data_IF_971456114380
#
_entry.id   IF_971456114380
#
_cell.length_a   1.000
_cell.length_b   1.000
_cell.length_c   1.000
_cell.angle_alpha   90.00
_cell.angle_beta   90.00
_cell.angle_gamma   90.00
#
_symmetry.space_group_name_H-M   'P 1'
#
loop_
_entity.id
_entity.type
_entity.pdbx_description
1 polymer ?
#
# COMPACT_ATOMS: atom_id res chain seq x y z
N UNK A 1 -12.42 -70.52 -28.00
CA UNK A 1 -11.50 -70.06 -26.99
C UNK A 1 -11.14 -68.89 -27.57
N UNK A 2 -10.98 -68.29 -29.25
CA UNK A 2 -10.90 -67.05 -29.45
C UNK A 2 -11.71 -66.06 -29.31
N UNK A 3 -13.28 -66.27 -29.46
CA UNK A 3 -14.33 -65.46 -29.00
C UNK A 3 -14.03 -64.88 -27.36
N UNK A 4 -13.54 -65.57 -25.97
CA UNK A 4 -13.45 -65.28 -24.97
C UNK A 4 -12.35 -64.11 -24.80
N UNK A 5 -11.22 -64.12 -25.89
CA UNK A 5 -10.12 -63.53 -25.82
C UNK A 5 -10.69 -61.80 -26.08
N UNK A 6 -11.05 -62.12 -27.91
CA UNK A 6 -11.43 -60.86 -28.16
C UNK A 6 -12.61 -60.07 -27.07
N UNK A 7 -13.42 -60.89 -26.91
CA UNK A 7 -14.50 -59.73 -25.70
C UNK A 7 -13.59 -59.55 -24.46
N UNK A 8 -12.60 -59.90 -23.82
CA UNK A 8 -11.74 -59.69 -22.92
C UNK A 8 -11.26 -58.31 -23.38
N UNK A 9 -10.29 -58.10 -24.61
CA UNK A 9 -9.55 -57.27 -25.22
C UNK A 9 -10.51 -56.12 -25.12
N UNK A 10 -11.65 -56.13 -25.88
CA UNK A 10 -12.97 -55.28 -26.26
C UNK A 10 -13.33 -54.32 -24.94
N UNK A 11 -13.13 -55.01 -23.56
CA UNK A 11 -13.59 -54.58 -22.59
C UNK A 11 -12.56 -53.87 -21.78
N UNK A 12 -11.15 -54.07 -22.20
CA UNK A 12 -9.87 -53.44 -21.53
C UNK A 12 -9.42 -52.38 -22.56
N UNK A 13 -10.19 -52.04 -23.79
CA UNK A 13 -9.66 -50.89 -24.29
C UNK A 13 -11.49 -50.02 -24.33
N UNK A 14 -11.81 -50.15 -24.11
CA UNK A 14 -13.53 -49.42 -23.32
C UNK A 14 -12.64 -48.81 -22.24
N UNK A 15 -12.68 -49.60 -21.36
CA UNK A 15 -12.05 -49.07 -19.62
C UNK A 15 -10.82 -48.16 -20.01
N UNK A 16 -10.30 -48.53 -20.76
CA UNK A 16 -8.55 -47.48 -21.52
C UNK A 16 -9.50 -46.18 -21.73
N UNK A 17 -10.30 -46.12 -22.66
CA UNK A 17 -10.68 -45.26 -23.01
C UNK A 17 -11.66 -44.29 -22.49
N UNK A 18 -12.35 -44.84 -21.42
CA UNK A 18 -12.65 -44.09 -20.24
C UNK A 18 -11.93 -43.23 -19.13
N UNK A 19 -10.58 -43.71 -19.23
CA UNK A 19 -10.03 -43.11 -18.41
C UNK A 19 -9.65 -41.81 -18.77
N UNK A 20 -8.68 -42.00 -19.64
CA UNK A 20 -8.22 -40.78 -20.64
C UNK A 20 -9.45 -39.75 -20.91
N UNK A 21 -10.55 -39.58 -20.92
CA UNK A 21 -11.86 -38.88 -20.70
C UNK A 21 -12.03 -37.77 -19.42
N UNK A 22 -10.95 -38.02 -18.32
CA UNK A 22 -10.85 -37.10 -17.50
C UNK A 22 -10.15 -35.63 -17.63
N UNK A 23 -9.85 -35.53 -18.54
CA UNK A 23 -8.84 -34.29 -18.88
C UNK A 23 -9.63 -33.36 -18.09
N UNK A 24 -9.40 -33.16 -16.54
CA UNK A 24 -10.06 -32.12 -15.74
C UNK A 24 -9.66 -31.10 -16.46
N UNK A 25 -11.21 -30.25 -16.77
CA UNK A 25 -11.04 -29.18 -17.19
C UNK A 25 -10.58 -28.26 -16.56
N UNK A 26 -9.05 -27.34 -16.13
CA UNK A 26 -8.64 -27.11 -15.13
C UNK A 26 -9.41 -25.48 -15.25
N UNK A 27 -9.93 -25.85 -13.73
CA UNK A 27 -11.50 -24.43 -13.54
C UNK A 27 -10.70 -23.19 -13.99
N UNK A 28 -11.44 -22.43 -15.05
CA UNK A 28 -10.65 -21.83 -15.28
C UNK A 28 -10.86 -20.45 -14.27
N UNK A 29 -9.90 -19.67 -13.93
CA UNK A 29 -9.15 -19.23 -12.80
C UNK A 29 -9.81 -17.52 -12.96
N UNK A 30 -10.61 -16.63 -12.25
CA UNK A 30 -11.12 -17.27 -10.71
C UNK A 30 -12.49 -18.01 -11.46
N UNK A 31 -12.65 -18.79 -10.47
CA UNK A 31 -13.90 -19.94 -10.49
C UNK A 31 -14.88 -19.39 -9.31
N UNK A 32 -14.46 -18.52 -8.05
CA UNK A 32 -15.06 -18.12 -6.92
C UNK A 32 -14.40 -16.68 -6.67
N UNK A 33 -15.48 -16.23 -5.51
CA UNK A 33 -15.07 -14.85 -5.07
C UNK A 33 -13.54 -14.63 -4.63
N UNK A 34 -12.69 -13.51 -5.05
CA UNK A 34 -11.73 -13.29 -4.28
C UNK A 34 -11.13 -12.37 -3.26
N UNK A 35 -10.52 -12.52 -2.35
CA UNK A 35 -10.52 -11.47 -1.37
C UNK A 35 -9.22 -10.80 -1.27
N UNK A 36 -9.43 -9.67 -0.79
CA UNK A 36 -8.48 -8.31 -1.38
C UNK A 36 -8.49 -8.30 0.41
N UNK A 37 -6.89 -8.51 0.63
CA UNK A 37 -6.84 -8.01 2.39
C UNK A 37 -6.28 -6.55 2.17
N UNK A 38 -7.03 -5.57 2.82
CA UNK A 38 -6.62 -4.11 3.20
C UNK A 38 -5.73 -4.17 4.58
N UNK A 39 -4.37 -3.72 4.38
CA UNK A 39 -4.32 -3.95 5.90
C UNK A 39 -4.12 -2.84 7.07
N UNK A 40 -5.35 -1.76 6.39
CA UNK A 40 -5.57 -0.57 7.29
C UNK A 40 -7.58 -0.45 7.56
N UNK A 41 -8.14 0.59 8.33
CA UNK A 41 -9.16 0.64 8.46
C UNK A 41 -9.83 0.71 7.13
N UNK A 42 -11.12 0.72 7.30
CA UNK A 42 -11.94 1.25 6.10
C UNK A 42 -11.87 2.86 5.60
N UNK A 43 -12.11 2.83 4.90
CA UNK A 43 -12.31 4.44 4.09
C UNK A 43 -10.74 5.49 4.25
N UNK A 44 -10.06 5.08 4.40
CA UNK A 44 -8.58 5.44 4.72
C UNK A 44 -8.10 5.34 2.73
N UNK A 45 -6.80 5.94 2.65
CA UNK A 45 -5.85 6.04 1.67
C UNK A 45 -6.04 4.13 0.82
N UNK A 46 -5.53 3.30 1.47
CA UNK A 46 -5.15 2.37 0.81
C UNK A 46 -6.83 1.83 0.24
N UNK A 47 -7.68 1.46 1.36
CA UNK A 47 -9.12 0.88 1.07
C UNK A 47 -9.73 1.93 0.01
N UNK A 48 -9.76 3.19 -0.37
CA UNK A 48 -10.02 3.68 -1.00
C UNK A 48 -9.27 3.27 -2.69
N UNK A 49 -8.28 2.84 -2.92
CA UNK A 49 -7.32 2.60 -3.85
C UNK A 49 -7.98 1.11 -4.32
N UNK A 50 -8.14 0.21 -3.45
CA UNK A 50 -8.21 -0.98 -3.40
C UNK A 50 -9.64 -1.21 -3.83
N UNK A 51 -10.32 -0.57 -3.73
CA UNK A 51 -11.96 -0.36 -3.75
C UNK A 51 -12.35 -0.09 -5.79
N UNK A 52 -11.38 0.85 -5.80
CA UNK A 52 -11.57 1.18 -7.26
C UNK A 52 -10.99 -0.01 -8.31
N UNK A 53 -9.93 -0.56 -8.02
CA UNK A 53 -9.41 -1.56 -8.46
C UNK A 53 -10.10 -3.17 -8.26
N UNK A 54 -10.93 -2.93 -7.00
CA UNK A 54 -11.45 -3.99 -7.32
C UNK A 54 -12.80 -4.54 -7.96
N UNK A 55 -13.88 -3.54 -8.14
CA UNK A 55 -14.52 -2.75 -9.26
C UNK A 55 -14.35 -3.68 -10.31
N UNK A 56 -13.11 -2.99 -10.61
CA UNK A 56 -12.79 -3.26 -11.86
C UNK A 56 -12.72 -4.90 -12.58
N UNK A 57 -11.77 -5.20 -11.67
CA UNK A 57 -11.41 -6.68 -11.15
C UNK A 57 -12.43 -7.52 -11.78
N UNK A 58 -13.61 -7.23 -10.84
CA UNK A 58 -14.94 -7.82 -10.89
C UNK A 58 -15.32 -7.87 -11.76
N UNK A 59 -15.85 -6.89 -12.81
CA UNK A 59 -16.41 -6.59 -14.05
C UNK A 59 -15.25 -7.50 -15.54
N UNK A 60 -14.27 -7.03 -15.31
CA UNK A 60 -13.59 -7.79 -16.28
C UNK A 60 -13.93 -9.84 -15.91
N UNK A 61 -13.31 -9.59 -15.04
CA UNK A 61 -12.69 -11.55 -14.56
C UNK A 61 -14.23 -12.34 -13.71
N UNK A 62 -15.41 -11.70 -14.04
CA UNK A 62 -16.74 -12.30 -13.53
C UNK A 62 -17.05 -12.87 -12.36
N UNK A 63 -16.03 -12.35 -11.37
CA UNK A 63 -16.03 -13.01 -9.93
C UNK A 63 -16.07 -12.20 -9.20
N UNK A 64 -16.84 -11.62 -7.79
CA UNK A 64 -16.04 -11.11 -7.36
C UNK A 64 -15.28 -10.71 -6.36
N UNK A 65 -14.50 -9.04 -6.22
CA UNK A 65 -13.53 -8.85 -5.59
C UNK A 65 -13.42 -8.30 -4.46
N UNK A 66 -13.12 -8.84 -3.13
CA UNK A 66 -13.99 -8.21 -2.16
C UNK A 66 -13.24 -8.02 -1.37
N UNK A 67 -12.77 -6.58 -0.71
CA UNK A 67 -12.44 -6.22 0.29
C UNK A 67 -12.39 -6.24 1.60
N UNK A 68 -11.37 -6.75 2.44
CA UNK A 68 -11.38 -7.54 3.79
C UNK A 68 -9.85 -6.46 4.05
N UNK A 69 -10.83 -5.51 5.48
CA UNK A 69 -9.67 -4.63 6.39
C UNK A 69 -9.46 -5.30 7.16
N UNK A 70 -7.94 -5.65 7.52
CA UNK A 70 -7.31 -6.17 8.61
C UNK A 70 -6.23 -5.26 9.24
N UNK A 71 -6.64 -4.02 10.05
CA UNK A 71 -6.26 -3.10 10.59
C UNK A 71 -4.98 -3.73 11.80
N UNK A 72 -3.77 -3.08 12.06
CA UNK A 72 -2.81 -3.52 12.88
C UNK A 72 -1.51 -3.14 12.50
N UNK A 73 -0.53 -2.61 13.61
CA UNK A 73 0.55 -2.54 13.85
C UNK A 73 1.30 -2.48 12.54
N UNK A 74 1.07 -1.11 11.78
CA UNK A 74 1.28 -0.32 10.35
C UNK A 74 1.20 -1.04 9.59
N UNK A 75 0.27 -2.10 9.51
CA UNK A 75 0.28 -2.67 7.87
C UNK A 75 0.31 -4.07 8.58
N UNK A 76 1.16 -4.41 9.37
CA UNK A 76 2.25 -5.94 9.70
C UNK A 76 0.94 -7.36 9.64
N UNK A 77 -0.03 -6.55 10.65
CA UNK A 77 -1.03 -7.76 11.15
C UNK A 77 -2.22 -7.79 9.38
N UNK A 78 -2.40 -7.44 8.81
CA UNK A 78 -2.96 -7.47 7.12
C UNK A 78 -2.20 -8.41 6.36
N UNK A 79 -0.39 -8.03 6.06
CA UNK A 79 0.13 -8.92 5.22
C UNK A 79 0.74 -10.08 6.05
N UNK A 80 0.68 -10.32 7.12
CA UNK A 80 0.93 -11.39 8.02
C UNK A 80 -0.44 -13.22 7.72
N UNK A 81 -1.67 -12.32 8.32
CA UNK A 81 -2.71 -12.81 7.17
C UNK A 81 -2.50 -13.30 6.40
N UNK A 82 -2.06 -12.53 5.06
CA UNK A 82 -1.73 -12.89 3.39
C UNK A 82 -0.72 -14.21 3.58
N UNK A 83 0.35 -14.09 4.25
CA UNK A 83 1.21 -15.07 4.61
C UNK A 83 0.67 -16.33 4.61
N UNK A 84 -0.61 -16.42 5.46
CA UNK A 84 -1.01 -17.58 5.76
C UNK A 84 -2.35 -18.37 4.95
N UNK A 85 -2.50 -17.78 3.57
CA UNK A 85 -3.64 -17.94 2.85
C UNK A 85 -2.98 -18.96 1.86
N UNK A 86 -3.54 -19.75 1.09
CA UNK A 86 -3.54 -20.20 0.82
C UNK A 86 -2.85 -19.83 -0.70
N UNK A 87 -2.01 -20.35 -1.43
CA UNK A 87 -0.97 -19.40 -2.58
C UNK A 87 -1.67 -20.30 -4.20
N UNK A 88 -3.51 -19.73 -4.03
CA UNK A 88 -4.25 -20.21 -5.21
C UNK A 88 -4.83 -19.17 -5.66
N UNK A 89 -4.39 -17.85 -5.49
CA UNK A 89 -4.39 -16.57 -5.99
C UNK A 89 -6.16 -16.06 -5.67
N UNK A 90 -6.78 -16.75 -4.50
CA UNK A 90 -8.10 -16.13 -3.89
C UNK A 90 -7.75 -15.26 -2.66
N UNK A 91 -6.77 -15.25 -2.49
CA UNK A 91 -6.52 -13.97 -1.63
C UNK A 91 -4.80 -13.08 -2.10
N UNK A 92 -5.34 -12.13 -2.64
CA UNK A 92 -4.38 -11.29 -2.22
C UNK A 92 -4.63 -10.21 -1.41
N UNK A 93 -3.50 -9.00 -1.50
CA UNK A 93 -3.23 -8.23 -0.23
C UNK A 93 -3.08 -6.79 -1.14
N UNK A 94 -3.40 -5.85 -0.73
CA UNK A 94 -2.07 -4.32 -1.14
C UNK A 94 -1.02 -4.55 0.07
N UNK A 95 0.14 -3.99 -0.90
CA UNK A 95 1.32 -3.82 -0.26
C UNK A 95 1.59 -2.23 0.34
N UNK A 96 1.62 -2.09 0.97
CA UNK A 96 2.35 -0.54 1.53
C UNK A 96 3.95 -0.65 2.06
N UNK A 97 4.63 0.52 1.57
CA UNK A 97 5.83 1.20 1.82
C UNK A 97 6.40 0.62 2.72
N UNK A 98 5.07 1.28 4.43
CA UNK A 98 5.20 0.27 5.83
C UNK A 98 5.49 -0.75 6.08
N UNK A 99 4.57 -1.63 5.17
CA UNK A 99 4.22 -3.07 5.86
C UNK A 99 5.94 -3.70 5.08
N UNK A 100 6.39 -3.42 3.88
CA UNK A 100 7.37 -4.01 3.22
C UNK A 100 8.58 -2.99 3.21
N UNK A 101 8.80 -2.28 3.16
CA UNK A 101 9.84 -1.47 3.14
C UNK A 101 10.25 -0.95 4.52
N UNK A 102 9.87 -0.33 5.44
CA UNK A 102 9.87 0.31 6.70
C UNK A 102 9.88 -1.22 7.80
N UNK A 103 8.64 -1.41 8.04
CA UNK A 103 8.65 -2.59 9.38
C UNK A 103 9.48 -3.47 9.35
N UNK A 104 10.24 -4.42 7.61
CA UNK A 104 11.29 -4.85 8.11
C UNK A 104 12.51 -4.59 8.67
N UNK A 105 12.90 -3.59 8.81
CA UNK A 105 14.20 -3.01 9.18
C UNK A 105 13.97 -2.42 10.47
N UNK A 106 12.52 -1.75 10.95
CA UNK A 106 12.47 -0.97 12.23
C UNK A 106 11.97 -2.40 13.37
N UNK A 107 11.37 -3.01 13.02
CA UNK A 107 11.03 -4.58 14.42
C UNK A 107 11.84 -6.05 13.73
N UNK A 108 12.89 -5.81 12.71
CA UNK A 108 13.56 -6.79 12.30
C UNK A 108 13.05 -8.12 12.94
N UNK A 109 13.40 -7.87 13.92
CA UNK A 109 13.41 -9.04 14.98
C UNK A 109 11.73 -9.82 15.52
N UNK A 110 11.04 -9.10 15.32
CA UNK A 110 9.33 -9.16 15.89
C UNK A 110 8.40 -9.35 14.51
N UNK A 111 8.79 -8.78 13.23
CA UNK A 111 8.00 -9.30 12.06
C UNK A 111 7.84 -10.94 11.66
N UNK A 112 6.94 -10.62 11.80
CA UNK A 112 6.05 -12.22 11.12
C UNK A 112 6.15 -13.20 10.14
N UNK A 113 6.63 -12.46 8.87
CA UNK A 113 7.00 -12.71 7.70
C UNK A 113 8.61 -11.57 7.21
N UNK A 114 8.87 -12.78 5.90
CA UNK A 114 10.23 -12.28 5.19
C UNK A 114 9.59 -11.71 4.04
N UNK A 115 9.81 -10.76 3.82
CA UNK A 115 9.36 -9.72 2.58
C UNK A 115 10.26 -10.34 0.92
N UNK A 116 11.00 -10.98 1.37
CA UNK A 116 11.83 -11.94 -0.04
C UNK A 116 11.57 -12.87 -0.11
N UNK A 117 10.81 -13.45 0.46
CA UNK A 117 10.46 -15.31 0.97
C UNK A 117 9.01 -15.65 0.86
N UNK A 118 7.98 -14.97 1.37
CA UNK A 118 6.94 -14.56 1.56
C UNK A 118 5.62 -13.86 0.92
N UNK A 119 6.54 -13.47 -0.29
CA UNK A 119 5.44 -12.66 -1.12
C UNK A 119 5.73 -12.91 -2.63
N UNK A 120 4.25 -13.24 -3.67
CA UNK A 120 4.37 -12.64 -4.47
C UNK A 120 4.46 -11.66 -5.29
N UNK A 121 4.95 -10.45 -5.74
CA UNK A 121 4.90 -9.34 -6.18
C UNK A 121 4.44 -9.25 -7.93
N UNK A 122 3.12 -8.66 -7.40
CA UNK A 122 2.18 -8.70 -8.94
C UNK A 122 1.99 -7.28 -9.34
N UNK A 123 2.42 -6.20 -8.68
CA UNK A 123 1.80 -4.72 -9.92
C UNK A 123 1.91 -3.54 -8.35
N UNK A 124 2.99 -2.80 -8.50
CA UNK A 124 3.29 -1.62 -8.17
C UNK A 124 2.41 -0.53 -8.64
N UNK A 125 1.20 -0.21 -7.86
CA UNK A 125 0.00 0.31 -8.71
C UNK A 125 0.39 1.87 -8.73
N UNK A 126 1.00 2.49 -7.47
CA UNK A 126 0.58 4.18 -7.61
C UNK A 126 1.79 4.22 -6.32
N UNK A 127 2.40 5.29 -6.22
CA UNK A 127 3.10 6.10 -5.55
C UNK A 127 2.70 7.67 -5.19
N UNK A 128 2.92 8.19 -3.86
CA UNK A 128 2.02 9.96 -3.74
C UNK A 128 3.25 10.24 -2.84
N UNK A 129 3.30 11.29 -2.52
CA UNK A 129 3.88 12.05 -1.13
C UNK A 129 3.19 12.29 0.17
N UNK A 130 3.47 12.48 1.09
CA UNK A 130 3.13 12.38 2.26
C UNK A 130 2.83 14.67 2.35
N UNK A 131 1.77 14.82 2.84
CA UNK A 131 1.51 16.41 2.61
C UNK A 131 1.96 16.95 4.98
N UNK A 132 2.41 17.82 4.85
CA UNK A 132 2.49 18.48 6.02
C UNK A 132 1.53 19.27 6.27
N UNK A 133 0.81 18.99 7.13
CA UNK A 133 -0.60 19.73 7.38
C UNK A 133 -0.44 20.00 9.08
N UNK A 134 -1.68 21.76 8.90
CA UNK A 134 -1.46 22.03 10.01
C UNK A 134 -2.89 22.44 10.30
N UNK A 135 -3.73 22.58 11.44
CA UNK A 135 -4.96 22.99 11.87
C UNK A 135 -4.61 24.79 11.38
N UNK A 136 -6.07 25.35 11.22
CA UNK A 136 -5.94 26.80 11.16
C UNK A 136 -5.57 27.45 11.87
N UNK A 137 -5.58 26.91 13.53
CA UNK A 137 -5.28 27.81 14.70
C UNK A 137 -3.83 27.61 14.68
N UNK A 138 -2.59 26.73 14.22
CA UNK A 138 -1.47 27.06 13.85
C UNK A 138 -0.86 28.36 13.03
N UNK A 139 -0.39 28.71 13.46
CA UNK A 139 0.60 30.07 13.23
C UNK A 139 1.48 29.95 12.27
N UNK A 140 1.50 29.04 11.37
CA UNK A 140 2.10 28.44 10.30
C UNK A 140 2.22 28.19 8.94
N UNK A 141 2.57 29.23 7.94
CA UNK A 141 2.12 28.93 6.78
C UNK A 141 3.10 28.24 5.44
N UNK A 142 4.55 28.26 6.01
CA UNK A 142 5.41 28.00 5.45
C UNK A 142 6.83 26.73 6.45
N UNK A 143 7.55 25.66 5.60
CA UNK A 143 8.07 24.97 6.86
C UNK A 143 8.88 25.64 7.52
N UNK A 144 9.72 26.38 7.62
CA UNK A 144 10.29 27.42 8.36
C UNK A 144 9.44 28.00 9.47
N UNK A 145 8.59 28.55 9.50
CA UNK A 145 7.37 29.08 9.98
C UNK A 145 7.08 27.48 11.18
N UNK A 146 6.69 26.43 10.52
CA UNK A 146 6.29 25.59 11.21
C UNK A 146 7.57 24.78 11.89
N UNK A 147 9.10 25.18 11.29
CA UNK A 147 9.62 24.74 12.14
C UNK A 147 10.05 25.79 13.56
N UNK A 148 9.84 26.86 13.42
CA UNK A 148 10.23 27.48 14.00
C UNK A 148 9.05 27.81 15.65
N UNK A 149 7.76 27.27 15.12
CA UNK A 149 6.96 27.15 15.69
C UNK A 149 6.80 26.18 16.59
N UNK A 150 7.28 25.03 16.17
CA UNK A 150 7.49 23.53 16.64
C UNK A 150 8.55 23.68 17.67
N UNK A 151 9.87 24.68 17.01
CA UNK A 151 10.77 24.82 18.25
C UNK A 151 10.60 25.68 19.74
N UNK A 152 9.03 26.36 19.24
CA UNK A 152 8.63 26.96 20.77
C UNK A 152 7.08 26.75 21.36
N UNK A 153 7.27 25.19 20.94
CA UNK A 153 6.15 24.14 21.11
C UNK A 153 6.61 22.51 21.18
N UNK A 154 7.51 22.55 22.14
CA UNK A 154 8.15 20.94 21.88
C UNK A 154 7.60 20.32 22.14
N UNK A 155 7.65 18.86 22.07
CA UNK A 155 6.33 17.84 22.16
C UNK A 155 5.29 17.95 21.82
N UNK A 156 4.57 18.73 20.43
CA UNK A 156 3.57 18.67 19.71
C UNK A 156 3.20 17.13 19.20
N UNK A 157 1.87 17.20 19.50
CA UNK A 157 1.53 15.64 19.01
C UNK A 157 1.16 15.78 17.39
N UNK A 158 1.86 15.12 16.96
CA UNK A 158 1.62 14.77 15.37
C UNK A 158 0.70 13.42 15.22
N UNK A 159 -0.36 13.27 14.32
CA UNK A 159 -1.03 12.16 13.71
C UNK A 159 -0.09 11.11 13.35
N UNK A 160 -0.37 10.01 13.05
CA UNK A 160 0.08 8.91 12.49
C UNK A 160 -0.90 7.66 12.49
N UNK A 161 -0.49 6.65 11.23
CA UNK A 161 -1.59 5.36 11.51
C UNK A 161 -0.44 4.99 11.64
N UNK A 162 0.37 4.55 12.65
CA UNK A 162 0.70 3.51 14.04
C UNK A 162 2.53 3.97 13.22
N UNK A 163 3.31 3.26 14.80
CA UNK A 163 4.70 3.02 14.02
C UNK A 163 4.85 1.85 12.85
N UNK A 164 6.11 2.61 12.64
CA UNK A 164 6.83 1.83 11.01
C UNK A 164 5.25 2.87 9.83
N UNK A 165 4.83 2.93 9.60
CA UNK A 165 3.87 3.98 8.77
C UNK A 165 4.99 5.04 8.51
N UNK A 166 4.63 5.51 7.01
CA UNK A 166 5.64 6.78 6.41
C UNK A 166 4.88 7.48 7.09
N UNK A 167 3.82 8.27 8.16
CA UNK A 167 3.80 9.17 8.39
C UNK A 167 4.84 8.98 9.93
N UNK A 168 4.99 8.16 9.99
CA UNK A 168 5.81 8.34 11.35
C UNK A 168 7.25 8.07 10.61
N UNK A 169 7.67 7.74 9.70
CA UNK A 169 9.27 7.96 9.27
C UNK A 169 9.19 9.38 9.07
N UNK A 170 7.37 10.24 9.03
CA UNK A 170 8.13 11.52 8.08
C UNK A 170 8.21 12.48 9.64
N UNK A 171 7.32 12.20 10.19
CA UNK A 171 7.68 12.83 11.73
C UNK A 171 9.06 12.79 12.47
N UNK A 172 9.72 11.61 12.57
CA UNK A 172 11.16 11.24 12.77
C UNK A 172 12.34 12.10 11.73
N UNK A 173 11.43 11.90 10.66
CA UNK A 173 12.61 12.88 9.62
C UNK A 173 13.07 14.58 9.51
N UNK A 174 11.89 14.59 10.48
CA UNK A 174 11.51 16.23 10.67
C UNK A 174 12.30 16.80 11.74
N UNK A 175 11.89 15.72 13.08
CA UNK A 175 12.47 16.19 14.06
C UNK A 175 14.06 15.82 14.31
N UNK A 176 14.84 15.02 12.91
CA UNK A 176 16.15 14.87 13.02
C UNK A 176 16.79 15.42 12.35
N UNK A 177 15.95 16.15 11.10
CA UNK A 177 16.49 17.27 10.21
C UNK A 177 16.43 18.82 10.82
N UNK A 178 15.35 18.93 11.68
CA UNK A 178 15.33 20.34 11.95
C UNK A 178 15.76 20.26 13.38
N UNK A 179 16.44 19.26 14.54
CA UNK A 179 16.46 19.66 15.75
C UNK A 179 15.38 19.42 16.42
N UNK A 180 14.06 19.00 16.34
CA UNK A 180 12.82 18.54 17.02
C UNK A 180 12.86 17.94 17.80
N UNK A 181 11.42 17.97 18.93
CA UNK A 181 11.12 16.84 19.61
C UNK A 181 9.39 16.92 19.34
N UNK A 182 8.64 15.80 18.83
CA UNK A 182 7.64 16.04 18.91
C UNK A 182 6.83 14.57 19.62
N UNK A 183 5.68 14.40 19.51
CA UNK A 183 4.50 13.18 20.08
C UNK A 183 3.89 12.70 18.99
N UNK A 184 4.33 11.50 18.73
CA UNK A 184 3.45 10.17 17.80
C UNK A 184 1.88 9.87 18.42
N UNK A 185 1.17 10.32 17.69
CA UNK A 185 0.27 9.72 18.06
C UNK A 185 -0.63 8.69 17.07
N UNK A 186 -0.75 7.43 17.60
CA UNK A 186 -1.41 6.53 16.79
C UNK A 186 -3.34 6.82 16.35
N UNK A 187 -3.40 6.88 15.05
CA UNK A 187 -4.77 6.71 14.55
C UNK A 187 -4.71 5.12 13.55
N UNK A 188 -6.10 4.93 13.80
CA UNK A 188 -6.06 3.51 12.97
C UNK A 188 -6.00 3.65 11.28
N UNK A 189 -6.18 4.71 10.78
CA UNK A 189 -6.60 5.45 9.78
C UNK A 189 -6.66 6.78 9.74
N UNK A 190 -5.81 7.16 8.16
CA UNK A 190 -5.86 8.55 7.92
C UNK A 190 -6.93 9.50 8.03
N UNK A 191 -8.34 8.68 7.68
CA UNK A 191 -9.31 9.93 7.84
C UNK A 191 -9.68 9.81 9.43
N UNK A 192 -9.58 9.24 10.26
CA UNK A 192 -9.58 9.38 11.48
C UNK A 192 -8.99 10.88 11.91
N UNK A 193 -7.42 10.75 11.65
CA UNK A 193 -6.35 11.23 12.09
C UNK A 193 -7.18 12.99 11.41
N UNK A 194 -7.17 13.37 9.98
CA UNK A 194 -7.74 14.26 9.47
C UNK A 194 -9.09 14.81 10.46
N UNK A 195 -10.01 13.55 10.98
CA UNK A 195 -11.41 14.30 11.66
C UNK A 195 -10.52 15.23 12.73
N UNK A 196 -9.53 14.51 13.44
CA UNK A 196 -9.34 15.38 14.57
C UNK A 196 -8.18 16.48 14.21
N UNK A 197 -7.78 16.43 13.28
CA UNK A 197 -6.85 17.51 12.75
C UNK A 197 -7.81 18.88 12.76
N UNK A 198 -8.70 18.70 11.66
CA UNK A 198 -9.55 19.84 11.62
C UNK A 198 -10.50 20.02 12.77
N UNK A 199 -11.06 19.35 13.61
CA UNK A 199 -11.44 19.68 14.76
C UNK A 199 -10.21 19.98 15.88
N UNK A 200 -9.29 20.15 15.50
CA UNK A 200 -8.34 20.76 16.22
C UNK A 200 -7.95 19.99 17.62
N UNK A 201 -8.60 18.59 17.52
CA UNK A 201 -7.75 17.72 18.77
C UNK A 201 -6.30 17.84 18.58
N UNK A 202 -6.06 17.23 17.30
CA UNK A 202 -4.38 17.67 16.85
C UNK A 202 -4.22 18.44 15.93
N UNK A 203 -2.69 19.11 16.37
CA UNK A 203 -2.32 20.76 15.21
C UNK A 203 -1.46 20.30 14.43
N UNK A 204 -1.18 18.99 14.37
CA UNK A 204 -0.11 18.83 13.61
C UNK A 204 -0.22 17.07 12.71
N UNK A 205 -0.33 16.77 11.50
CA UNK A 205 -0.43 15.79 10.71
C UNK A 205 1.01 15.71 9.29
N UNK A 206 1.65 14.76 9.34
CA UNK A 206 2.19 14.64 8.34
C UNK A 206 1.87 13.18 7.52
N UNK A 207 0.51 13.48 6.50
CA UNK A 207 -0.46 12.56 5.92
C UNK A 207 -0.45 12.19 4.96
N UNK A 208 -0.94 11.10 4.17
CA UNK A 208 -0.88 10.91 2.29
C UNK A 208 -1.56 11.53 1.92
N UNK A 209 -0.92 12.49 0.82
CA UNK A 209 -1.58 13.27 0.22
C UNK A 209 -3.04 13.21 -0.06
N UNK A 210 -3.40 12.12 -0.87
CA UNK A 210 -4.83 11.59 -1.19
C UNK A 210 -5.93 11.93 -0.18
N UNK A 211 -5.77 11.76 0.85
CA UNK A 211 -6.80 12.03 2.01
C UNK A 211 -6.82 13.15 2.19
N UNK A 212 -5.69 13.84 2.28
CA UNK A 212 -5.50 15.38 3.04
C UNK A 212 -5.69 16.56 2.23
N UNK A 213 -5.69 16.27 1.13
CA UNK A 213 -5.47 17.48 -0.27
C UNK A 213 -7.03 18.10 -0.73
N UNK A 214 -8.04 17.50 -0.40
CA UNK A 214 -9.16 18.14 -0.41
C UNK A 214 -9.43 19.01 0.58
N UNK A 215 -9.25 18.34 1.37
CA UNK A 215 -9.66 19.71 2.81
C UNK A 215 -8.71 20.82 2.96
N UNK A 216 -7.30 20.83 2.34
CA UNK A 216 -6.78 22.02 1.87
C UNK A 216 -7.46 22.11 1.09
N UNK A 217 -7.95 22.23 -0.28
CA UNK A 217 -8.50 22.34 -1.17
C UNK A 217 -9.90 23.57 -0.51
N UNK A 218 -10.41 22.94 0.40
CA UNK A 218 -11.43 23.27 1.26
C UNK A 218 -11.58 24.29 2.44
N UNK A 219 -10.71 24.32 2.44
CA UNK A 219 -9.94 25.88 3.43
C UNK A 219 -9.99 25.09 4.66
N UNK A 220 -10.60 23.72 5.20
CA UNK A 220 -10.57 23.17 6.26
C UNK A 220 -9.07 22.97 7.18
N UNK A 221 -8.00 22.59 6.26
CA UNK A 221 -6.60 22.34 6.67
C UNK A 221 -5.22 23.10 5.67
N UNK A 222 -4.77 23.62 6.54
CA UNK A 222 -3.29 24.28 5.78
C UNK A 222 -2.62 23.02 5.67
N UNK A 223 -2.03 23.23 3.92
CA UNK A 223 -0.75 22.82 3.26
C UNK A 223 0.56 23.51 4.29
N UNK A 224 1.41 23.04 4.34
CA UNK A 224 2.73 23.56 4.77
C UNK A 224 3.76 23.29 3.55
N UNK A 225 4.05 22.02 3.24
CA UNK A 225 4.91 21.32 2.24
C UNK A 225 4.41 19.83 2.05
N UNK A 226 5.15 20.02 1.06
CA UNK A 226 4.86 18.25 0.50
C UNK A 226 5.94 17.55 0.46
N UNK A 227 5.85 16.17 0.45
CA UNK A 227 7.81 15.44 0.88
C UNK A 227 7.85 14.70 -0.99
N UNK A 228 7.18 15.25 -2.35
CA UNK A 228 8.11 14.70 -3.17
C UNK A 228 9.74 15.68 -3.28
N UNK A 229 9.96 14.97 -4.22
CA UNK A 229 11.53 15.51 -4.42
C UNK A 229 11.48 17.05 -5.08
N UNK A 230 10.49 17.17 -5.68
CA UNK A 230 10.26 18.37 -6.51
C UNK A 230 9.05 18.89 -6.83
N UNK A 231 8.15 19.86 -6.88
CA UNK A 231 6.68 20.14 -7.12
C UNK A 231 5.88 18.83 -8.08
N UNK A 232 5.41 18.14 -7.08
CA UNK A 232 4.25 17.58 -7.21
C UNK A 232 3.32 18.26 -8.41
N UNK A 233 3.04 17.22 -9.59
CA UNK A 233 2.13 17.44 -10.85
C UNK A 233 0.76 18.03 -10.09
N UNK A 234 -0.12 17.26 -9.26
CA UNK A 234 -1.33 17.54 -8.16
C UNK A 234 -1.57 18.65 -7.69
N UNK A 235 -0.58 19.53 -7.20
CA UNK A 235 -0.28 20.67 -6.52
C UNK A 235 0.84 21.28 -6.67
N UNK A 236 1.45 21.71 -7.48
CA UNK A 236 2.35 22.61 -8.05
C UNK A 236 2.44 23.70 -6.90
N UNK A 237 1.54 24.30 -6.63
CA UNK A 237 1.45 25.53 -5.61
C UNK A 237 2.04 25.35 -4.27
N UNK A 238 2.46 24.03 -3.86
CA UNK A 238 2.86 23.38 -2.31
C UNK A 238 3.79 23.38 -3.10
N UNK A 239 5.08 23.69 -1.94
CA UNK A 239 6.40 23.77 -2.00
C UNK A 239 6.84 22.44 -1.83
N UNK A 240 7.97 21.21 -2.21
CA UNK A 240 8.38 20.51 -1.33
C UNK A 240 9.29 20.80 -0.26
N UNK A 241 8.95 19.71 0.74
CA UNK A 241 9.92 20.03 2.01
C UNK A 241 11.40 19.69 1.98
N UNK A 242 11.62 19.44 0.66
CA UNK A 242 13.29 19.44 -0.01
C UNK A 242 13.64 20.60 0.04
N UNK A 243 13.54 21.90 -0.67
CA UNK A 243 13.24 23.14 -0.67
C UNK A 243 13.86 24.04 0.61
N UNK A 244 13.53 23.74 2.06
CA UNK A 244 13.49 23.97 3.22
C UNK A 244 14.73 23.12 3.66
N UNK A 245 14.53 21.73 3.81
CA UNK A 245 15.65 20.49 4.39
C UNK A 245 15.99 19.83 3.14
N UNK A 246 16.98 19.94 2.46
CA UNK A 246 17.96 19.23 1.35
C UNK A 246 17.57 17.83 2.00
N UNK A 247 17.34 17.22 0.80
CA UNK A 247 17.23 15.39 1.23
C UNK A 247 15.95 14.93 1.78
N UNK A 248 15.46 15.74 2.07
CA UNK A 248 13.60 15.50 2.87
C UNK A 248 13.20 14.94 1.80
N UNK A 249 12.84 13.63 1.55
CA UNK A 249 12.17 13.20 0.27
C UNK A 249 11.55 11.82 1.16
N UNK A 250 10.17 11.77 0.55
CA UNK A 250 9.36 10.63 1.27
C UNK A 250 7.92 10.12 -0.13
N UNK A 251 8.14 9.20 -0.68
CA UNK A 251 6.95 9.13 -1.89
C UNK A 251 6.87 7.43 -1.40
N UNK A 252 5.81 7.06 -0.82
CA UNK A 252 4.90 6.11 -0.24
C UNK A 252 4.53 5.27 -1.53
N UNK A 253 5.01 4.09 -1.53
CA UNK A 253 4.29 3.04 -2.91
C UNK A 253 3.51 2.51 -2.46
N UNK A 254 2.16 1.90 -3.08
CA UNK A 254 0.94 0.86 -3.20
C UNK A 254 1.42 0.27 -3.96
N UNK A 255 0.92 -1.27 -3.78
CA UNK A 255 0.70 -2.22 -4.68
C UNK A 255 0.26 -3.53 -4.32
N UNK A 256 -0.05 -4.36 -5.25
CA UNK A 256 -0.13 -5.93 -5.19
C UNK A 256 0.70 -6.67 -4.65
N UNK A 257 0.57 -8.09 -3.80
CA UNK A 257 0.64 -8.94 -2.99
C UNK A 257 0.50 -10.04 -3.31
N UNK A 258 0.63 -11.47 -3.38
CA UNK A 258 0.17 -12.64 -3.36
C UNK A 258 1.29 -13.24 -2.11
N UNK A 259 0.27 -14.58 -1.82
CA UNK A 259 1.24 -15.13 -0.98
C UNK A 259 2.72 -16.11 -1.85
N UNK A 260 3.76 -16.56 -0.95
CA UNK A 260 4.97 -17.07 -1.93
C UNK A 260 3.83 -18.22 -2.61
N UNK A 261 5.15 -18.66 -3.57
CA UNK A 261 4.94 -19.84 -4.29
C UNK A 261 3.33 -20.31 -5.16
N UNK A 262 2.45 -18.55 -5.07
CA UNK A 262 1.77 -19.00 -6.33
C UNK A 262 2.00 -19.59 -7.92
N UNK A 263 1.19 -20.41 -7.90
CA UNK A 263 1.31 -20.94 -9.78
C UNK A 263 1.72 -19.55 -10.34
N UNK A 264 2.70 -20.20 -11.70
CA UNK A 264 2.87 -18.87 -12.34
C UNK A 264 1.45 -18.48 -13.63
N UNK A 265 1.11 -19.29 -13.69
CA UNK A 265 -0.59 -19.06 -15.03
C UNK A 265 -1.40 -17.66 -14.08
N UNK A 266 -1.62 -18.06 -12.89
CA UNK A 266 -2.47 -17.22 -12.18
C UNK A 266 -1.39 -16.01 -11.59
N UNK A 267 -0.43 -16.28 -11.30
CA UNK A 267 0.92 -14.95 -11.29
C UNK A 267 0.52 -13.87 -12.89
N UNK A 268 1.19 -14.99 -13.87
CA UNK A 268 0.95 -13.94 -14.81
C UNK A 268 -0.65 -13.77 -15.25
N UNK A 269 -1.79 -14.45 -14.88
CA UNK A 269 -3.03 -13.48 -15.27
C UNK A 269 -3.50 -12.73 -14.60
N UNK A 270 -2.89 -12.04 -13.18
CA UNK A 270 -3.03 -11.12 -11.74
C UNK A 270 -2.58 -9.89 -12.42
N UNK A 271 -1.06 -10.25 -13.06
CA UNK A 271 -0.44 -8.93 -13.26
C UNK A 271 -0.86 -9.03 -14.68
N UNK A 272 -1.50 -9.17 -15.25
CA UNK A 272 -2.41 -8.79 -16.74
C UNK A 272 -3.70 -7.74 -16.79
N UNK A 273 -4.24 -8.52 -15.59
CA UNK A 273 -5.30 -7.91 -15.30
C UNK A 273 -5.19 -6.68 -14.55
N UNK A 274 -4.08 -6.37 -13.71
CA UNK A 274 -3.67 -5.15 -12.62
C UNK A 274 -3.39 -4.37 -14.16
N UNK A 275 -2.27 -4.29 -15.05
CA UNK A 275 -2.23 -3.71 -16.05
C UNK A 275 -3.30 -3.19 -16.77
N UNK A 276 -4.09 -4.47 -16.90
CA UNK A 276 -4.95 -3.68 -17.74
C UNK A 276 -6.49 -2.62 -16.97
N UNK A 277 -6.34 -3.04 -15.87
CA UNK A 277 -7.51 -2.14 -15.05
C UNK A 277 -6.87 -0.86 -15.15
N UNK A 278 -5.17 -0.91 -14.92
CA UNK A 278 -4.59 0.29 -14.66
C UNK A 278 -4.78 1.81 -15.58
N UNK A 279 -4.72 0.70 -16.81
CA UNK A 279 -4.70 1.46 -18.31
C UNK A 279 -6.26 2.03 -18.59
N UNK A 280 -7.20 1.89 -17.73
CA UNK A 280 -8.66 2.25 -17.69
C UNK A 280 -8.90 3.60 -17.83
N UNK A 281 -8.77 4.54 -18.07
CA UNK A 281 -9.35 5.99 -18.44
C UNK A 281 -9.85 6.40 -17.01
N UNK A 282 -11.05 5.60 -16.65
CA UNK A 282 -11.90 6.29 -15.49
C UNK A 282 -11.06 5.58 -14.29
N UNK A 283 -10.23 4.72 -14.05
CA UNK A 283 -9.12 4.35 -13.15
C UNK A 283 -8.06 5.31 -12.97
N UNK A 284 -7.54 6.07 -14.11
CA UNK A 284 -6.52 6.69 -13.85
C UNK A 284 -7.19 8.05 -13.32
N UNK A 285 -8.35 8.42 -14.33
CA UNK A 285 -8.97 10.07 -13.45
C UNK A 285 -9.54 9.90 -11.99
N UNK A 286 -9.77 8.56 -11.54
CA UNK A 286 -10.43 8.62 -10.09
C UNK A 286 -8.72 8.30 -9.27
N UNK A 287 -7.84 7.89 -9.73
CA UNK A 287 -6.29 7.73 -8.69
C UNK A 287 -6.32 9.63 -8.81
N UNK A 288 -6.29 9.81 -9.83
CA UNK A 288 -5.50 11.34 -10.03
C UNK A 288 -6.24 12.48 -9.57
N UNK A 289 -7.72 12.25 -9.25
CA UNK A 289 -8.78 12.52 -8.58
C UNK A 289 -8.47 12.60 -6.95
N UNK A 290 -8.62 11.32 -6.76
CA UNK A 290 -7.51 10.70 -4.99
C UNK A 290 -6.45 11.52 -4.65
N UNK A 291 -5.15 12.02 -5.74
CA UNK A 291 -4.32 12.29 -5.36
C UNK A 291 -3.23 11.98 -5.38
N UNK A 292 -3.46 10.76 -6.59
CA UNK A 292 -2.23 9.64 -6.44
C UNK A 292 -2.05 9.57 -7.96
N UNK A 293 -0.63 9.12 -8.06
CA UNK A 293 -0.07 8.68 -9.35
C UNK A 293 0.72 7.89 -9.73
N UNK A 294 -0.09 7.16 -10.84
CA UNK A 294 -0.05 5.60 -11.15
C UNK A 294 1.82 5.27 -11.21
N UNK A 295 2.21 3.84 -10.89
CA UNK A 295 3.45 3.73 -10.99
C UNK A 295 3.60 2.74 -12.21
N UNK A 296 2.68 1.83 -12.41
CA UNK A 296 2.69 0.74 -13.42
C UNK A 296 3.93 -0.17 -13.72
N UNK A 297 4.18 -0.57 -12.66
CA UNK A 297 4.65 -1.24 -12.20
C UNK A 297 4.43 -2.94 -12.14
N UNK A 298 4.89 -3.61 -12.87
CA UNK A 298 4.46 -5.15 -13.59
C UNK A 298 5.58 -5.61 -12.15
N UNK A 299 5.24 -6.81 -11.77
CA UNK A 299 5.66 -7.99 -11.20
C UNK A 299 7.85 -7.41 -10.50
N UNK A 300 8.29 -8.35 -11.21
CA UNK A 300 9.52 -7.96 -10.65
C UNK A 300 9.97 -6.42 -10.65
N UNK A 301 9.33 -5.66 -11.87
CA UNK A 301 9.76 -4.24 -11.84
C UNK A 301 9.18 -3.62 -10.22
N UNK A 302 8.19 -3.93 -9.49
CA UNK A 302 7.72 -3.68 -8.61
C UNK A 302 8.52 -4.12 -7.46
N UNK A 303 9.03 -5.79 -7.16
CA UNK A 303 9.63 -6.24 -6.62
C UNK A 303 11.34 -4.96 -6.41
N UNK A 304 11.94 -5.06 -7.69
CA UNK A 304 13.20 -4.23 -7.76
C UNK A 304 12.43 -2.48 -7.02
N UNK A 305 11.46 -2.01 -6.98
CA UNK A 305 11.18 -0.69 -6.84
C UNK A 305 11.06 -0.71 -5.40
N UNK A 306 10.09 -1.36 -4.56
CA UNK A 306 10.29 -1.51 -3.44
C UNK A 306 11.91 -1.95 -2.32
N UNK A 307 12.59 -3.31 -3.23
CA UNK A 307 13.86 -3.27 -2.67
C UNK A 307 15.19 -1.74 -2.94
N UNK A 308 14.61 -1.13 -3.81
CA UNK A 308 15.42 0.27 -3.65
C UNK A 308 14.61 0.94 -2.71
N UNK A 309 13.64 1.27 -2.41
CA UNK A 309 12.49 1.62 -1.40
C UNK A 309 13.42 1.16 0.16
N UNK A 310 13.35 0.22 -0.02
CA UNK A 310 13.79 -0.29 1.69
C UNK A 310 14.82 -0.08 2.00
N UNK A 311 16.33 0.30 0.76
CA UNK A 311 17.21 0.88 0.79
C UNK A 311 17.81 2.20 1.29
N UNK A 312 16.74 3.29 0.81
CA UNK A 312 16.36 4.29 1.09
C UNK A 312 16.02 4.70 2.36
N UNK A 313 14.75 3.66 3.19
CA UNK A 313 14.48 3.86 4.56
C UNK A 313 15.36 3.46 5.38
N UNK A 314 16.47 2.60 5.22
CA UNK A 314 17.30 2.24 6.19
C UNK A 314 18.45 2.86 6.47
N UNK A 315 19.03 3.48 5.54
CA UNK A 315 19.66 4.79 5.75
C UNK A 315 19.18 5.87 6.64
N UNK A 316 17.51 6.54 6.09
CA UNK A 316 17.02 7.30 7.08
C UNK A 316 17.06 7.06 8.23
N UNK A 317 16.18 5.63 8.68
CA UNK A 317 16.28 4.79 9.92
C UNK A 317 17.38 5.16 10.86
N UNK A 318 18.42 4.40 10.28
CA UNK A 318 19.68 4.56 10.76
C UNK A 318 20.42 5.58 11.12
N UNK A 319 19.98 7.07 10.38
CA UNK A 319 21.20 8.39 10.48
C UNK A 319 20.07 9.16 11.77
N UNK A 320 18.51 8.97 11.56
CA UNK A 320 17.34 9.71 12.33
C UNK A 320 17.55 8.92 13.73
N UNK A 321 18.31 7.25 13.73
CA UNK A 321 17.64 6.82 14.92
C UNK A 321 16.30 6.14 15.47
N UNK A 322 15.93 5.94 14.52
CA UNK A 322 14.03 5.69 14.97
C UNK A 322 14.06 4.40 15.38
N UNK A 323 13.48 4.44 16.35
CA UNK A 323 13.40 3.17 17.09
C UNK A 323 11.45 3.21 17.14
N UNK A 324 11.21 1.86 17.76
CA UNK A 324 9.72 1.74 17.99
C UNK A 324 9.84 0.88 19.85
N UNK A 325 8.97 1.55 19.99
CA UNK A 325 8.75 0.97 21.48
C UNK A 325 8.91 -0.44 21.28
#
# INVERSE_FOLDING_TARGET
MLYRILARLAVTAATLGLLAGAATAQEKWPSRPVTIIVPFAAGGNTDVMARIFAEQLTKRLGQQFIVENKAGAGGVNGLHALTRAAPDGYTIAVATSGGIAINPILIKDKIPYDVEKDFTYLYGMAAQPNIWLVNPSVPANTMPELIAWLKANPETPYATSGPGTTQHICGAMLEDAAGLKMTAVTYRASNLSIQDLIGGQIKLACDNFAVAYEQVKGGKLRAVSITSPGPYPLAREIPPTAATLPGFELMPAFGWVGPANMPPDIVKKLIEEFVAVGKIPEVRTALEKFGVLQTEQPGPAYAEALAKERAGYARVIERAGIKVP
#
